data_IF_278145163764
#
_entry.id   IF_278145163764
#
_cell.length_a   1.000
_cell.length_b   1.000
_cell.length_c   1.000
_cell.angle_alpha   90.00
_cell.angle_beta   90.00
_cell.angle_gamma   90.00
#
_symmetry.space_group_name_H-M   'P 1'
#
loop_
_entity.id
_entity.type
_entity.pdbx_description
1 polymer ?
#
# COMPACT_ATOMS: atom_id res chain seq x y z
N UNK A 1 -10.56 -42.29 -17.38
CA UNK A 1 -10.55 -40.77 -17.33
C UNK A 1 -11.34 -41.22 -15.75
N UNK A 2 -10.85 -41.11 -15.05
CA UNK A 2 -11.22 -41.61 -13.45
C UNK A 2 -10.86 -39.85 -12.61
N UNK A 3 -12.01 -39.26 -12.25
CA UNK A 3 -11.44 -38.01 -11.47
C UNK A 3 -11.47 -38.31 -10.07
N UNK A 4 -10.50 -37.75 -9.88
CA UNK A 4 -10.25 -37.98 -8.26
C UNK A 4 -10.86 -36.89 -7.71
N UNK A 5 -11.86 -36.81 -7.22
CA UNK A 5 -12.78 -35.63 -5.79
C UNK A 5 -11.42 -35.29 -5.49
N UNK A 6 -11.12 -33.55 -5.55
CA UNK A 6 -10.45 -33.08 -4.32
C UNK A 6 -11.68 -32.77 -3.63
N UNK A 7 -11.34 -33.17 -2.47
CA UNK A 7 -11.96 -33.21 -1.28
C UNK A 7 -13.10 -31.98 -0.89
N UNK A 8 -14.24 -32.52 -0.80
CA UNK A 8 -15.25 -31.38 -0.37
C UNK A 8 -15.13 -30.21 0.90
N UNK A 9 -14.00 -30.27 0.88
CA UNK A 9 -13.64 -29.09 2.30
C UNK A 9 -12.47 -28.66 1.94
N UNK A 10 -12.27 -28.68 0.99
CA UNK A 10 -10.68 -27.23 0.97
C UNK A 10 -11.03 -25.74 0.86
N UNK A 11 -10.81 -25.04 1.78
CA UNK A 11 -11.05 -23.59 1.52
C UNK A 11 -9.73 -23.29 0.74
N UNK A 12 -10.66 -22.54 -0.54
CA UNK A 12 -9.74 -21.75 -1.43
C UNK A 12 -9.33 -20.33 -0.99
N UNK A 13 -10.02 -19.86 0.07
CA UNK A 13 -9.05 -18.62 1.11
C UNK A 13 -8.11 -18.86 1.91
N UNK A 14 -8.19 -20.03 2.66
CA UNK A 14 -6.61 -20.47 3.22
C UNK A 14 -5.86 -21.05 2.44
N UNK A 15 -6.14 -21.33 0.86
CA UNK A 15 -5.40 -21.90 0.15
C UNK A 15 -4.58 -20.38 -0.95
N UNK A 16 -5.37 -19.65 -0.71
CA UNK A 16 -4.47 -18.67 -1.32
C UNK A 16 -3.65 -17.86 -0.29
N UNK A 17 -4.17 -17.79 1.11
CA UNK A 17 -3.42 -17.38 1.85
C UNK A 17 -1.43 -17.99 2.03
N UNK A 18 -2.06 -19.03 2.15
CA UNK A 18 -0.87 -20.43 2.14
C UNK A 18 0.20 -20.11 1.17
N UNK A 19 -0.85 -20.13 -0.47
CA UNK A 19 0.25 -19.95 -1.61
C UNK A 19 0.71 -18.69 -1.62
N UNK A 20 0.33 -17.16 -1.07
CA UNK A 20 0.66 -16.07 -0.82
C UNK A 20 1.92 -16.19 -0.11
N UNK A 21 1.71 -16.74 1.12
CA UNK A 21 2.96 -16.96 2.25
C UNK A 21 3.85 -17.82 1.46
N UNK A 22 3.96 -18.56 1.56
CA UNK A 22 5.13 -19.75 1.38
C UNK A 22 5.48 -20.07 -0.23
N UNK A 23 4.52 -19.90 -1.39
CA UNK A 23 4.72 -20.09 -2.69
C UNK A 23 5.03 -19.46 -4.16
N UNK A 24 4.49 -18.08 -3.66
CA UNK A 24 4.33 -17.20 -4.67
C UNK A 24 5.85 -16.53 -4.82
N UNK A 25 6.77 -16.78 -4.10
CA UNK A 25 7.98 -16.29 -4.43
C UNK A 25 8.66 -17.22 -5.17
N UNK A 26 8.55 -17.95 -5.32
CA UNK A 26 9.32 -19.20 -6.96
C UNK A 26 8.08 -19.69 -7.56
N UNK A 27 6.72 -19.38 -7.56
CA UNK A 27 5.93 -19.94 -8.83
C UNK A 27 4.99 -18.99 -8.96
N UNK A 28 4.67 -19.21 -10.57
CA UNK A 28 4.13 -17.99 -11.08
C UNK A 28 2.58 -18.25 -10.63
N UNK A 29 2.33 -17.10 -10.42
CA UNK A 29 0.90 -16.52 -10.36
C UNK A 29 -0.30 -16.75 -11.36
N UNK A 30 0.34 -16.52 -12.13
CA UNK A 30 -0.93 -17.52 -13.18
C UNK A 30 -1.32 -18.63 -13.56
N UNK A 31 -0.28 -19.49 -12.61
CA UNK A 31 -0.80 -21.28 -12.96
C UNK A 31 0.19 -21.64 -14.52
N UNK A 32 0.65 -21.43 -14.98
CA UNK A 32 0.73 -21.08 -16.58
C UNK A 32 2.09 -21.55 -16.71
N UNK A 33 3.05 -20.26 -16.33
CA UNK A 33 4.20 -19.87 -16.85
C UNK A 33 5.31 -20.68 -15.72
N UNK A 34 6.48 -20.83 -16.24
CA UNK A 34 7.34 -20.95 -15.11
C UNK A 34 8.41 -20.09 -14.52
N UNK A 35 8.32 -20.24 -13.41
CA UNK A 35 9.23 -19.11 -12.83
C UNK A 35 10.39 -19.32 -12.14
N UNK A 36 10.77 -19.27 -10.99
CA UNK A 36 12.17 -19.68 -10.34
C UNK A 36 11.74 -21.63 -10.36
N UNK A 37 10.72 -21.57 -10.13
CA UNK A 37 9.92 -23.41 -10.13
C UNK A 37 8.97 -23.25 -11.26
N UNK A 38 8.57 -24.79 -11.16
CA UNK A 38 7.95 -25.17 -12.64
C UNK A 38 6.51 -24.57 -12.31
N UNK A 39 5.67 -24.28 -13.51
CA UNK A 39 4.27 -24.01 -13.35
C UNK A 39 3.34 -24.82 -12.98
N UNK A 40 2.37 -24.63 -11.86
CA UNK A 40 1.73 -24.92 -10.82
C UNK A 40 0.37 -25.38 -11.68
N UNK A 41 -0.31 -25.25 -12.36
CA UNK A 41 -1.51 -25.39 -13.41
C UNK A 41 -1.42 -26.73 -13.55
N UNK A 42 -2.30 -27.43 -13.22
CA UNK A 42 -2.75 -28.67 -13.59
C UNK A 42 -1.46 -29.49 -12.99
N UNK A 43 -0.99 -29.67 -11.46
CA UNK A 43 0.22 -30.05 -10.98
C UNK A 43 -0.36 -31.90 -10.66
N UNK A 44 -1.84 -31.60 -9.95
CA UNK A 44 -2.35 -32.66 -9.64
C UNK A 44 -2.59 -34.10 -10.37
N UNK A 45 -3.05 -33.28 -11.71
CA UNK A 45 -2.98 -34.23 -12.99
C UNK A 45 -1.84 -34.88 -13.38
N UNK A 46 -0.51 -33.83 -13.30
CA UNK A 46 0.54 -34.49 -13.61
C UNK A 46 1.42 -35.30 -12.59
N UNK A 47 0.62 -35.61 -11.08
CA UNK A 47 1.13 -36.36 -10.44
C UNK A 47 0.02 -37.46 -9.84
N UNK A 48 -0.95 -37.41 -11.18
CA UNK A 48 -2.10 -38.91 -10.39
C UNK A 48 -1.40 -39.80 -10.81
N UNK A 49 -0.77 -40.13 -11.49
CA UNK A 49 -0.20 -41.65 -11.91
C UNK A 49 0.57 -41.99 -10.15
N UNK A 50 0.97 -41.43 -10.00
CA UNK A 50 1.91 -41.44 -8.18
C UNK A 50 0.87 -41.58 -6.95
N UNK A 51 0.66 -41.70 -5.75
CA UNK A 51 0.12 -41.76 -4.37
C UNK A 51 -0.03 -40.22 -4.15
N UNK A 52 -1.09 -39.68 -3.58
CA UNK A 52 -1.23 -38.30 -3.27
C UNK A 52 -0.15 -38.13 -2.30
N UNK A 53 0.14 -38.98 -1.32
CA UNK A 53 1.13 -39.03 -0.06
C UNK A 53 2.42 -38.46 -0.67
N UNK A 54 2.93 -39.02 -2.17
CA UNK A 54 3.77 -38.84 -2.31
C UNK A 54 4.24 -37.22 -2.76
N UNK A 55 2.86 -36.57 -3.67
CA UNK A 55 2.89 -34.86 -3.75
C UNK A 55 2.88 -34.08 -2.37
N UNK A 56 2.50 -34.52 -1.35
CA UNK A 56 2.65 -34.21 -0.24
C UNK A 56 3.99 -34.09 0.38
N UNK A 57 5.21 -34.88 0.20
CA UNK A 57 6.02 -35.53 0.66
C UNK A 57 6.91 -34.12 0.32
N UNK A 58 6.18 -34.52 -1.86
CA UNK A 58 7.28 -33.40 -2.52
C UNK A 58 7.04 -31.63 -2.31
N UNK A 59 6.10 -31.73 -2.22
CA UNK A 59 5.64 -29.92 -1.65
C UNK A 59 6.18 -30.21 0.37
N UNK A 60 6.26 -30.75 1.33
CA UNK A 60 7.13 -30.51 2.74
C UNK A 60 8.75 -30.61 2.38
N UNK A 61 9.40 -31.33 1.25
CA UNK A 61 10.41 -31.42 1.25
C UNK A 61 11.12 -32.44 0.02
N UNK A 62 10.87 -31.50 -1.18
CA UNK A 62 11.21 -31.87 -2.42
C UNK A 62 12.87 -32.61 -2.11
N UNK A 63 13.81 -32.39 -1.62
CA UNK A 63 15.35 -32.51 -1.95
C UNK A 63 14.63 -34.19 -1.04
N UNK A 64 14.27 -34.61 0.21
CA UNK A 64 14.12 -35.99 0.92
C UNK A 64 13.30 -36.98 -0.28
N UNK A 65 12.63 -36.10 -1.18
CA UNK A 65 12.04 -36.64 -2.53
C UNK A 65 12.57 -37.61 -3.58
N UNK A 66 14.16 -36.51 -3.82
CA UNK A 66 15.09 -36.62 -4.74
C UNK A 66 16.08 -37.38 -4.10
N UNK A 67 16.21 -37.95 -3.27
CA UNK A 67 17.37 -38.02 -2.63
C UNK A 67 17.11 -39.95 -2.78
N UNK A 68 15.70 -40.06 -2.62
CA UNK A 68 14.53 -41.38 -2.26
C UNK A 68 14.81 -41.86 -4.12
N UNK A 69 14.98 -40.97 -5.24
CA UNK A 69 14.67 -41.60 -6.52
C UNK A 69 14.06 -41.99 -6.56
N UNK A 70 12.55 -40.73 -6.44
CA UNK A 70 11.75 -40.67 -6.81
C UNK A 70 11.53 -40.05 -8.51
N UNK A 71 11.07 -41.17 -9.58
CA UNK A 71 11.41 -40.53 -11.06
C UNK A 71 10.60 -39.58 -11.27
N UNK A 72 9.53 -38.68 -10.70
CA UNK A 72 8.93 -37.81 -11.29
C UNK A 72 9.86 -36.15 -10.59
N UNK A 73 10.23 -36.34 -9.20
CA UNK A 73 11.14 -35.57 -8.19
C UNK A 73 12.90 -35.51 -9.03
N UNK A 74 12.72 -36.47 -9.11
CA UNK A 74 14.18 -36.40 -10.15
C UNK A 74 14.00 -36.05 -11.54
N UNK A 75 13.21 -36.30 -12.15
CA UNK A 75 12.86 -35.35 -13.39
C UNK A 75 12.60 -33.69 -13.31
N UNK A 76 11.78 -33.31 -12.64
CA UNK A 76 11.86 -31.93 -12.18
C UNK A 76 13.01 -31.14 -11.77
N UNK A 77 13.86 -32.02 -10.64
CA UNK A 77 14.95 -31.47 -10.29
C UNK A 77 16.37 -31.69 -11.71
N UNK A 78 16.46 -32.35 -12.33
CA UNK A 78 16.99 -32.15 -14.06
C UNK A 78 16.56 -31.24 -14.69
N UNK A 79 15.39 -30.63 -14.66
CA UNK A 79 14.97 -29.17 -15.37
C UNK A 79 15.36 -28.00 -14.78
N UNK A 80 15.19 -28.68 -13.28
CA UNK A 80 15.50 -26.58 -12.17
C UNK A 80 16.25 -26.41 -11.58
N UNK A 81 17.71 -27.49 -11.85
CA UNK A 81 18.65 -27.47 -11.13
C UNK A 81 19.30 -26.14 -11.56
N UNK A 82 20.50 -25.52 -10.77
CA UNK A 82 20.25 -25.64 -9.36
C UNK A 82 19.53 -25.55 -8.17
N UNK A 83 18.48 -24.80 -8.97
CA UNK A 83 17.13 -23.91 -7.61
C UNK A 83 17.06 -24.89 -7.21
N UNK A 84 16.65 -24.89 -5.52
CA UNK A 84 16.24 -26.07 -4.28
C UNK A 84 14.69 -25.21 -4.51
N UNK A 85 14.35 -25.98 -3.61
CA UNK A 85 12.59 -25.22 -3.27
C UNK A 85 12.78 -25.76 -1.67
N UNK A 86 12.74 -24.74 -1.06
CA UNK A 86 12.82 -24.78 0.51
C UNK A 86 11.89 -25.61 1.13
N UNK A 87 12.34 -26.54 2.33
CA UNK A 87 11.50 -27.27 2.90
C UNK A 87 10.49 -26.59 3.60
N UNK A 88 9.46 -26.97 3.92
CA UNK A 88 8.15 -26.38 4.67
C UNK A 88 7.56 -27.64 5.81
N UNK A 89 8.12 -28.41 6.35
CA UNK A 89 7.76 -29.16 7.57
C UNK A 89 6.10 -28.70 8.00
N UNK A 90 6.07 -27.89 8.10
CA UNK A 90 5.11 -27.07 9.38
C UNK A 90 3.87 -27.82 8.61
N UNK A 91 3.80 -27.61 7.14
CA UNK A 91 2.24 -27.53 6.38
C UNK A 91 1.77 -29.13 6.57
N UNK A 92 0.37 -28.76 7.37
CA UNK A 92 -0.60 -30.24 7.02
C UNK A 92 -0.92 -30.42 5.91
N UNK A 93 -1.55 -31.82 5.90
CA UNK A 93 -2.30 -32.62 4.45
C UNK A 93 -3.17 -31.25 4.43
N UNK A 94 -3.90 -30.89 5.07
CA UNK A 94 -5.06 -30.42 4.52
C UNK A 94 -4.48 -28.54 4.24
N UNK A 95 -3.91 -28.16 4.65
CA UNK A 95 -3.17 -26.67 3.70
C UNK A 95 -2.19 -26.95 2.50
N UNK A 96 -1.93 -28.51 2.45
CA UNK A 96 -1.73 -28.12 1.02
C UNK A 96 -2.49 -28.67 0.34
N UNK A 97 -3.93 -29.45 0.73
CA UNK A 97 -4.88 -29.42 -0.17
C UNK A 97 -5.86 -28.32 -0.81
N UNK A 98 -5.61 -27.41 0.67
CA UNK A 98 -6.53 -25.97 0.13
C UNK A 98 -5.50 -25.36 -0.78
N UNK A 99 -4.21 -25.25 -0.80
CA UNK A 99 -3.20 -24.74 -1.93
C UNK A 99 -3.37 -25.13 -3.47
N UNK A 100 -3.61 -26.73 -3.15
CA UNK A 100 -3.79 -27.21 -4.62
C UNK A 100 -5.21 -27.13 -5.22
N UNK A 101 -5.86 -27.28 -4.28
CA UNK A 101 -7.39 -26.27 -4.69
C UNK A 101 -7.34 -24.93 -5.15
N UNK A 102 -6.73 -23.97 -4.40
CA UNK A 102 -6.54 -22.53 -5.01
C UNK A 102 -5.95 -22.66 -6.41
N UNK A 103 -4.57 -23.67 -6.20
CA UNK A 103 -4.03 -23.48 -7.79
C UNK A 103 -4.87 -23.96 -8.74
N UNK A 104 -5.47 -25.14 -8.39
CA UNK A 104 -6.17 -25.69 -9.77
C UNK A 104 -7.54 -24.48 -9.80
N UNK A 105 -8.14 -23.88 -8.93
CA UNK A 105 -8.87 -22.91 -9.58
C UNK A 105 -8.52 -21.62 -10.39
N UNK A 106 -6.98 -21.04 -10.11
CA UNK A 106 -6.66 -20.36 -10.42
C UNK A 106 -6.14 -20.50 -12.39
N UNK A 107 -5.78 -22.35 -12.37
CA UNK A 107 -5.69 -22.42 -13.82
C UNK A 107 -6.66 -22.29 -14.34
N UNK A 108 -7.84 -23.06 -14.09
CA UNK A 108 -8.94 -23.17 -14.95
C UNK A 108 -9.62 -21.61 -14.88
N UNK A 109 -9.74 -20.60 -13.92
CA UNK A 109 -11.01 -19.93 -13.61
C UNK A 109 -10.77 -18.12 -13.72
N UNK A 110 -9.17 -18.04 -14.07
CA UNK A 110 -8.20 -16.99 -14.12
C UNK A 110 -8.48 -16.00 -13.45
N UNK A 111 -9.03 -16.00 -12.39
CA UNK A 111 -9.25 -14.98 -11.41
C UNK A 111 -10.57 -13.96 -11.62
N UNK A 112 -11.79 -14.72 -11.59
CA UNK A 112 -13.01 -13.89 -12.12
C UNK A 112 -13.14 -13.99 -10.20
N UNK A 113 -14.16 -12.98 -9.93
CA UNK A 113 -14.45 -13.12 -8.64
C UNK A 113 -15.38 -14.13 -8.00
N UNK A 114 -15.34 -15.16 -7.27
CA UNK A 114 -16.34 -16.02 -6.49
C UNK A 114 -17.25 -14.89 -5.66
N UNK A 115 -18.26 -15.22 -6.17
CA UNK A 115 -19.33 -14.28 -5.31
C UNK A 115 -19.11 -14.85 -4.28
N UNK A 116 -19.11 -13.97 -2.79
CA UNK A 116 -18.72 -13.52 -1.37
C UNK A 116 -19.65 -15.03 -0.65
N UNK A 117 -18.75 -16.08 0.24
CA UNK A 117 -19.10 -16.46 1.56
C UNK A 117 -18.64 -15.69 2.25
N UNK A 118 -19.57 -14.94 3.31
CA UNK A 118 -18.91 -14.94 4.35
C UNK A 118 -18.46 -15.08 5.56
N UNK A 119 -17.28 -15.36 5.82
CA UNK A 119 -16.94 -16.46 7.37
C UNK A 119 -16.50 -15.12 8.14
N UNK A 120 -16.96 -15.00 9.31
CA UNK A 120 -16.40 -14.36 10.34
C UNK A 120 -14.85 -14.57 10.80
N UNK A 121 -14.30 -13.26 10.93
CA UNK A 121 -13.19 -13.72 12.30
C UNK A 121 -12.71 -12.10 12.28
N UNK A 122 -13.13 -11.77 13.48
CA UNK A 122 -12.54 -10.63 14.37
C UNK A 122 -11.23 -10.61 14.94
N UNK A 123 -10.82 -8.99 14.26
CA UNK A 123 -9.35 -8.62 14.84
C UNK A 123 -9.83 -7.51 14.88
N UNK A 124 -9.52 -6.30 15.70
CA UNK A 124 -10.19 -5.01 16.08
C UNK A 124 -10.02 -4.06 14.73
N UNK A 125 -11.61 -3.94 14.33
CA UNK A 125 -11.63 -2.63 13.21
C UNK A 125 -11.31 -1.53 13.89
N UNK A 126 -10.74 -0.89 13.13
CA UNK A 126 -10.32 0.32 12.81
C UNK A 126 -11.99 1.10 12.91
N UNK A 127 -12.62 1.45 13.80
CA UNK A 127 -13.88 2.09 13.12
C UNK A 127 -14.29 3.49 12.28
N UNK A 128 -14.19 2.56 11.05
CA UNK A 128 -15.42 3.88 10.32
C UNK A 128 -16.34 4.71 11.32
N UNK A 129 -16.41 5.33 11.41
CA UNK A 129 -17.63 6.38 12.17
C UNK A 129 -18.92 6.34 11.33
N UNK A 130 -19.52 4.95 11.39
CA UNK A 130 -20.62 5.16 10.42
C UNK A 130 -21.65 6.33 11.08
N UNK A 131 -21.87 7.06 9.86
CA UNK A 131 -22.68 8.14 10.38
C UNK A 131 -24.30 7.85 11.49
N UNK A 132 -24.23 8.36 12.35
CA UNK A 132 -25.24 8.38 13.36
C UNK A 132 -26.56 8.47 13.06
N UNK A 133 -27.18 7.96 11.78
CA UNK A 133 -28.62 8.03 11.14
C UNK A 133 -29.72 7.64 12.24
N UNK A 134 -29.09 6.57 12.91
CA UNK A 134 -30.03 5.93 13.62
C UNK A 134 -30.12 6.55 15.00
N UNK A 135 -29.40 7.34 15.96
CA UNK A 135 -29.20 8.21 16.46
C UNK A 135 -30.35 9.68 16.55
N UNK A 136 -29.97 10.05 15.28
CA UNK A 136 -31.03 11.09 14.69
C UNK A 136 -32.08 11.14 14.48
N UNK A 137 -32.53 9.87 13.83
CA UNK A 137 -33.81 9.26 14.19
C UNK A 137 -34.49 8.83 15.58
N UNK A 138 -33.87 8.12 16.21
CA UNK A 138 -34.30 8.24 17.24
C UNK A 138 -34.29 9.94 18.16
N UNK A 139 -33.16 10.70 17.60
CA UNK A 139 -33.37 11.58 18.95
C UNK A 139 -34.63 12.85 17.98
N UNK A 140 -35.32 12.34 16.44
CA UNK A 140 -36.27 12.92 15.91
C UNK A 140 -37.55 12.51 16.53
N UNK A 141 -37.51 10.91 16.41
CA UNK A 141 -38.70 10.43 17.11
C UNK A 141 -39.16 10.84 18.70
N UNK A 142 -38.14 10.83 19.67
CA UNK A 142 -38.13 11.48 21.06
C UNK A 142 -38.50 13.07 21.05
N UNK A 143 -37.98 13.86 20.16
CA UNK A 143 -38.37 15.06 20.11
C UNK A 143 -39.39 14.91 20.14
N UNK A 144 -40.09 14.40 18.73
CA UNK A 144 -41.86 14.47 18.19
C UNK A 144 -42.60 13.92 19.28
N UNK A 145 -42.12 12.89 20.26
CA UNK A 145 -43.48 12.04 21.04
C UNK A 145 -42.98 13.67 22.15
N UNK A 146 -41.71 13.89 22.79
CA UNK A 146 -41.85 14.62 23.87
C UNK A 146 -43.02 16.20 23.51
N UNK A 147 -42.52 16.75 22.14
CA UNK A 147 -43.67 17.76 21.68
C UNK A 147 -44.96 17.50 21.77
N UNK A 148 -45.53 16.06 21.37
CA UNK A 148 -46.95 16.05 21.46
C UNK A 148 -47.26 15.71 22.82
N UNK A 149 -46.81 15.15 23.70
CA UNK A 149 -47.24 14.88 25.21
C UNK A 149 -46.98 16.20 26.03
N UNK A 150 -45.89 17.50 25.78
CA UNK A 150 -46.28 18.76 26.56
C UNK A 150 -47.20 18.96 26.00
N UNK A 151 -47.73 19.16 24.55
CA UNK A 151 -49.48 19.70 23.84
C UNK A 151 -50.55 19.12 24.82
N UNK A 152 -50.41 17.05 24.75
CA UNK A 152 -51.12 17.08 25.71
C UNK A 152 -51.69 17.30 26.61
N UNK A 153 -50.29 17.68 27.88
CA UNK A 153 -50.44 18.21 29.00
C UNK A 153 -50.99 19.33 28.87
N UNK A 154 -50.48 20.10 28.35
CA UNK A 154 -50.64 21.53 28.46
C UNK A 154 -52.25 21.87 27.98
N UNK A 155 -52.84 20.81 27.08
CA UNK A 155 -53.97 21.44 26.89
C UNK A 155 -54.69 20.42 28.14
N UNK A 156 -54.42 19.40 28.23
CA UNK A 156 -55.61 19.04 29.79
C UNK A 156 -55.34 19.94 30.77
N UNK A 157 -54.56 20.41 30.83
CA UNK A 157 -54.24 21.56 32.24
C UNK A 157 -55.02 22.85 32.09
N UNK A 158 -54.77 23.46 30.86
CA UNK A 158 -56.08 24.51 30.33
C UNK A 158 -57.31 23.74 30.40
N UNK A 159 -57.94 22.81 30.24
CA UNK A 159 -59.15 22.40 30.08
C UNK A 159 -59.59 22.17 31.28
N UNK A 160 -58.83 21.90 32.74
CA UNK A 160 -58.96 21.28 34.12
C UNK A 160 -59.29 22.91 34.95
N UNK A 161 -58.33 24.06 34.30
CA UNK A 161 -58.33 25.37 35.01
C UNK A 161 -59.37 26.19 34.18
N UNK A 162 -60.27 25.74 33.25
CA UNK A 162 -61.79 26.12 32.72
C UNK A 162 -62.41 25.79 33.70
N UNK A 163 -62.68 24.39 33.73
CA UNK A 163 -63.32 24.12 34.45
C UNK A 163 -63.27 24.40 36.54
N UNK A 164 -62.06 24.57 37.16
CA UNK A 164 -61.56 25.09 38.43
C UNK A 164 -62.33 26.47 38.59
N UNK A 165 -62.87 27.06 37.78
CA UNK A 165 -63.50 28.44 37.36
C UNK A 165 -61.83 29.36 37.56
N UNK A 166 -61.19 29.05 36.95
CA UNK A 166 -59.78 30.47 37.09
C UNK A 166 -60.35 30.85 36.63
N UNK A 167 -60.31 32.28 36.60
CA UNK A 167 -60.80 33.84 35.73
C UNK A 167 -60.20 34.49 34.75
N UNK A 168 -59.04 33.89 34.44
CA UNK A 168 -58.30 33.52 33.03
C UNK A 168 -57.16 32.34 32.86
N UNK A 169 -57.75 31.58 32.16
CA UNK A 169 -57.16 30.31 31.80
C UNK A 169 -55.86 30.73 30.91
N UNK A 170 -54.89 30.45 30.92
CA UNK A 170 -53.27 30.61 30.21
C UNK A 170 -53.75 29.99 29.43
N UNK A 171 -54.29 30.27 27.67
CA UNK A 171 -53.98 29.66 26.31
C UNK A 171 -52.49 28.75 25.94
N UNK A 172 -52.63 27.57 25.80
CA UNK A 172 -51.26 26.77 25.17
C UNK A 172 -50.86 27.45 24.37
N UNK A 173 -49.78 27.98 24.30
CA UNK A 173 -48.78 28.72 23.11
C UNK A 173 -48.92 27.52 21.81
N UNK A 174 -48.96 28.59 21.03
CA UNK A 174 -48.38 28.08 19.59
C UNK A 174 -47.08 27.60 19.31
N UNK A 175 -46.98 26.42 18.12
CA UNK A 175 -45.68 26.29 17.90
C UNK A 175 -44.86 27.17 17.50
N UNK A 176 -45.61 28.15 16.59
CA UNK A 176 -44.58 29.59 16.39
C UNK A 176 -44.36 30.68 17.15
N UNK A 177 -45.22 30.67 18.14
CA UNK A 177 -44.91 31.42 19.26
C UNK A 177 -43.42 30.56 20.26
N UNK A 178 -43.69 29.78 20.98
CA UNK A 178 -42.70 28.63 21.11
C UNK A 178 -41.18 29.14 20.38
N UNK A 179 -41.50 28.54 18.90
CA UNK A 179 -40.57 28.88 18.12
C UNK A 179 -39.70 30.31 17.88
N UNK A 180 -40.52 31.50 17.91
CA UNK A 180 -40.42 33.03 18.25
C UNK A 180 -40.07 33.31 19.13
N UNK A 181 -39.90 33.07 20.62
CA UNK A 181 -39.85 33.17 21.53
C UNK A 181 -38.45 33.89 22.09
N UNK A 182 -38.29 34.87 22.51
CA UNK A 182 -36.94 35.27 22.49
C UNK A 182 -35.67 34.27 23.53
N UNK A 183 -36.04 33.80 24.21
CA UNK A 183 -35.43 32.39 24.61
C UNK A 183 -35.00 30.89 23.62
N UNK A 184 -35.86 30.71 22.67
CA UNK A 184 -35.45 29.93 21.60
C UNK A 184 -34.97 30.51 20.18
N UNK A 185 -35.17 32.02 20.19
CA UNK A 185 -34.04 32.51 19.47
C UNK A 185 -32.84 32.81 20.11
N UNK A 186 -32.89 33.15 21.31
CA UNK A 186 -30.78 33.36 21.55
C UNK A 186 -30.44 31.98 21.46
N UNK A 187 -31.63 31.02 21.98
CA UNK A 187 -31.05 29.68 22.05
C UNK A 187 -30.50 29.27 20.85
N UNK A 188 -31.53 29.26 19.91
CA UNK A 188 -30.79 29.02 18.48
C UNK A 188 -29.61 29.87 17.94
N UNK A 189 -29.43 31.20 18.32
CA UNK A 189 -28.48 31.92 17.90
C UNK A 189 -27.24 31.72 18.59
N UNK A 190 -27.32 31.23 19.88
CA UNK A 190 -26.22 30.78 20.45
C UNK A 190 -25.62 29.62 19.96
N UNK A 191 -26.20 28.48 19.35
CA UNK A 191 -26.24 27.27 18.56
C UNK A 191 -25.31 27.54 17.49
N UNK A 192 -26.18 28.64 16.85
CA UNK A 192 -25.34 29.02 15.40
C UNK A 192 -24.16 29.77 15.87
N UNK A 193 -24.15 30.40 16.76
CA UNK A 193 -22.55 30.94 17.07
C UNK A 193 -21.75 30.15 17.51
N UNK A 194 -21.86 28.96 18.37
CA UNK A 194 -21.00 27.91 18.33
C UNK A 194 -20.53 27.05 17.74
N UNK A 195 -21.70 26.58 16.38
CA UNK A 195 -20.99 25.75 15.62
C UNK A 195 -20.52 26.70 14.29
N UNK A 196 -21.01 27.93 14.11
CA UNK A 196 -20.65 28.52 13.42
C UNK A 196 -18.84 28.57 13.62
N UNK A 197 -18.58 29.17 14.93
CA UNK A 197 -17.61 29.35 15.42
C UNK A 197 -16.40 28.35 15.18
N UNK A 198 -16.79 27.00 15.73
CA UNK A 198 -16.74 25.82 15.83
C UNK A 198 -16.17 25.42 14.31
N UNK A 199 -17.06 25.45 13.27
CA UNK A 199 -16.73 25.05 12.13
C UNK A 199 -15.65 25.79 10.91
N UNK A 200 -15.66 27.09 11.12
CA UNK A 200 -14.71 27.94 11.23
C UNK A 200 -13.29 28.38 11.68
N UNK A 201 -13.29 27.57 13.04
CA UNK A 201 -11.86 27.26 13.54
C UNK A 201 -11.29 26.13 12.92
N UNK A 202 -12.34 25.16 13.29
CA UNK A 202 -12.01 23.86 12.21
C UNK A 202 -11.23 23.95 11.11
N UNK A 203 -12.58 24.23 10.08
CA UNK A 203 -11.50 24.61 8.65
C UNK A 203 -10.47 25.48 8.76
N UNK A 204 -10.25 26.75 9.54
CA UNK A 204 -9.42 27.61 9.55
C UNK A 204 -7.75 26.44 10.14
N UNK A 205 -7.67 25.48 10.83
CA UNK A 205 -7.00 24.69 11.51
C UNK A 205 -6.47 23.25 10.56
N UNK A 206 -7.74 23.15 8.97
CA UNK A 206 -7.33 22.53 8.72
C UNK A 206 -6.72 22.82 6.99
N UNK A 207 -6.91 24.46 6.93
CA UNK A 207 -6.07 25.06 5.93
C UNK A 207 -4.29 24.49 6.09
N UNK A 208 -3.95 24.21 5.35
CA UNK A 208 -2.44 23.70 4.53
C UNK A 208 -2.32 22.59 4.93
N UNK A 209 -3.42 21.71 5.35
CA UNK A 209 -3.19 20.70 5.71
C UNK A 209 -3.31 19.70 4.42
N UNK A 210 -1.98 18.26 3.78
CA UNK A 210 -2.56 17.88 2.83
C UNK A 210 -2.85 16.36 2.68
N UNK A 211 -3.06 15.68 3.54
CA UNK A 211 -3.84 14.85 4.16
C UNK A 211 -4.80 14.18 2.61
N UNK A 212 -4.17 13.09 2.62
CA UNK A 212 -4.93 12.24 1.72
C UNK A 212 -5.07 12.80 0.29
N UNK A 213 -3.86 13.84 -0.21
CA UNK A 213 -3.45 14.71 -1.40
C UNK A 213 -2.70 12.82 -1.96
N UNK A 214 -3.15 12.86 -3.61
CA UNK A 214 -2.58 11.50 -4.19
C UNK A 214 -2.88 12.49 -5.35
N UNK A 215 -1.54 12.72 -6.10
CA UNK A 215 -1.38 13.67 -7.38
C UNK A 215 -1.10 12.11 -8.59
N UNK A 216 -1.49 12.11 -9.64
CA UNK A 216 -1.06 11.50 -10.96
C UNK A 216 0.14 11.34 -10.96
N UNK A 217 0.82 10.55 -11.54
CA UNK A 217 2.69 10.44 -11.49
C UNK A 217 2.55 10.19 -13.15
N UNK A 218 3.81 10.26 -13.67
CA UNK A 218 4.37 9.91 -14.50
C UNK A 218 4.32 8.37 -15.10
N UNK A 219 4.60 7.98 -14.36
CA UNK A 219 4.43 6.53 -14.33
C UNK A 219 3.63 5.75 -13.21
N UNK A 220 2.80 5.25 -13.62
CA UNK A 220 1.57 4.61 -12.25
C UNK A 220 2.76 3.30 -11.55
N UNK A 221 3.73 4.00 -10.71
CA UNK A 221 4.23 3.25 -10.06
C UNK A 221 3.77 2.42 -8.99
N UNK A 222 3.26 1.14 -8.55
CA UNK A 222 2.59 0.86 -7.57
C UNK A 222 3.63 -0.18 -6.45
N UNK A 223 3.41 0.82 -5.34
CA UNK A 223 4.08 0.10 -4.04
C UNK A 223 3.30 -0.95 -3.48
N UNK A 224 2.19 -1.20 -3.73
CA UNK A 224 1.67 -2.26 -3.53
C UNK A 224 2.32 -3.88 -3.86
N UNK A 225 2.52 -3.62 -5.37
CA UNK A 225 3.58 -4.76 -5.95
C UNK A 225 4.71 -4.72 -5.49
N UNK A 226 5.61 -3.66 -5.12
CA UNK A 226 6.92 -3.90 -5.03
C UNK A 226 7.10 -4.16 -3.54
N UNK A 227 6.61 -3.44 -2.92
CA UNK A 227 6.68 -3.47 -1.37
C UNK A 227 5.53 -5.07 -0.62
N UNK A 228 4.61 -4.27 -1.24
CA UNK A 228 3.28 -5.44 -0.66
C UNK A 228 3.67 -6.92 -0.97
N UNK A 229 3.64 -6.83 -2.72
CA UNK A 229 3.79 -8.46 -3.09
C UNK A 229 5.19 -8.96 -3.16
N UNK A 230 6.21 -8.25 -3.81
CA UNK A 230 7.20 -8.95 -3.71
C UNK A 230 7.99 -8.91 -2.48
N UNK A 231 7.56 -7.75 -1.20
CA UNK A 231 8.32 -7.74 -0.12
C UNK A 231 9.61 -6.98 0.01
N UNK A 232 9.76 -6.45 -1.08
CA UNK A 232 10.79 -5.53 -1.48
C UNK A 232 11.19 -4.41 -0.50
N UNK A 233 11.88 -4.54 0.55
CA UNK A 233 12.53 -3.60 1.33
C UNK A 233 12.45 -2.40 0.84
N UNK A 234 11.79 -1.31 1.71
CA UNK A 234 12.07 0.11 1.69
C UNK A 234 12.98 0.83 1.34
N UNK A 235 14.34 0.65 1.87
CA UNK A 235 15.53 0.92 1.89
C UNK A 235 16.50 0.66 0.56
N UNK A 236 15.78 -0.64 -0.22
CA UNK A 236 16.36 -0.89 -1.31
C UNK A 236 16.27 0.16 -2.12
N UNK A 237 15.11 0.76 -2.57
CA UNK A 237 15.08 1.49 -3.15
C UNK A 237 15.13 3.32 -2.82
N UNK A 238 14.94 3.35 -1.18
CA UNK A 238 15.35 4.47 -0.59
C UNK A 238 16.02 4.97 0.47
N UNK A 239 17.22 4.32 -0.29
CA UNK A 239 18.31 4.16 0.35
C UNK A 239 18.90 5.34 1.44
N UNK A 240 18.71 6.51 0.76
CA UNK A 240 18.51 7.94 1.20
C UNK A 240 18.55 8.19 2.91
N UNK A 241 17.14 6.95 3.10
CA UNK A 241 16.34 7.22 4.32
C UNK A 241 17.41 6.91 5.43
N UNK A 242 18.05 6.15 5.25
CA UNK A 242 18.97 5.73 6.32
C UNK A 242 20.09 6.43 6.85
N UNK A 243 20.74 7.18 6.12
CA UNK A 243 22.45 7.75 6.12
C UNK A 243 22.15 9.59 5.52
N UNK A 244 21.06 10.22 4.83
CA UNK A 244 20.57 11.48 4.58
C UNK A 244 19.45 12.16 4.94
N UNK A 245 19.52 13.20 5.03
CA UNK A 245 18.34 14.49 5.42
C UNK A 245 17.53 13.64 4.72
N UNK A 246 17.21 13.38 3.52
CA UNK A 246 16.36 13.59 2.39
C UNK A 246 16.34 11.48 2.10
N UNK A 247 15.04 11.03 2.17
CA UNK A 247 15.02 10.16 1.56
C UNK A 247 14.84 10.08 -0.17
N UNK A 248 15.80 9.80 -0.79
CA UNK A 248 15.05 10.15 -2.14
C UNK A 248 14.53 9.51 -2.45
N UNK A 249 14.30 9.65 -4.30
CA UNK A 249 13.10 9.06 -4.60
C UNK A 249 14.52 8.56 -6.17
N UNK A 250 14.96 6.63 -6.03
CA UNK A 250 15.48 6.19 -6.71
C UNK A 250 16.53 6.92 -8.22
N UNK A 251 16.93 6.94 -8.34
CA UNK A 251 17.36 6.78 -9.88
C UNK A 251 17.18 5.99 -10.88
N UNK A 252 16.44 6.09 -12.05
CA UNK A 252 16.20 5.00 -12.62
C UNK A 252 17.18 3.75 -13.32
N UNK A 253 18.16 3.90 -12.85
CA UNK A 253 19.07 2.48 -12.42
C UNK A 253 18.84 1.76 -11.71
N UNK A 254 18.31 1.82 -11.13
CA UNK A 254 17.61 1.28 -9.23
C UNK A 254 16.61 0.54 -9.85
N UNK A 255 16.14 0.88 -11.11
CA UNK A 255 14.78 0.10 -11.52
C UNK A 255 15.16 -0.63 -12.59
N UNK A 256 16.15 -0.55 -13.15
CA UNK A 256 16.66 -1.30 -14.31
C UNK A 256 17.74 -2.70 -13.54
N UNK A 257 17.89 -2.80 -12.30
CA UNK A 257 18.37 -3.76 -11.46
C UNK A 257 17.47 -5.25 -11.88
N UNK A 258 16.36 -4.88 -11.92
CA UNK A 258 14.94 -6.11 -12.20
C UNK A 258 14.77 -5.93 -13.72
N UNK A 259 14.38 -5.04 -14.25
CA UNK A 259 13.19 -4.51 -15.23
C UNK A 259 14.04 -4.39 -16.48
N UNK A 260 15.23 -4.60 -16.14
CA UNK A 260 15.98 -5.69 -17.55
C UNK A 260 15.74 -6.94 -18.23
N UNK A 261 15.05 -7.75 -17.11
CA UNK A 261 14.82 -9.09 -17.10
C UNK A 261 13.20 -9.21 -17.11
N UNK A 262 12.72 -8.12 -16.23
CA UNK A 262 11.00 -8.06 -15.96
C UNK A 262 10.73 -6.91 -17.03
N UNK A 263 10.22 -7.25 -17.91
CA UNK A 263 9.94 -6.19 -19.11
C UNK A 263 8.34 -6.29 -19.77
N UNK A 264 7.53 -7.00 -18.84
CA UNK A 264 5.61 -7.04 -18.74
C UNK A 264 5.09 -6.86 -17.16
N UNK A 265 4.41 -5.81 -17.03
CA UNK A 265 3.90 -5.84 -16.31
C UNK A 265 2.65 -6.48 -15.49
N UNK A 266 1.97 -6.77 -14.36
CA UNK A 266 1.15 -7.68 -13.98
C UNK A 266 -0.59 -6.80 -14.74
N UNK A 267 -0.59 -5.40 -14.08
CA UNK A 267 -1.34 -4.74 -14.66
C UNK A 267 -1.48 -3.67 -16.17
N UNK A 268 -0.47 -3.21 -16.29
CA UNK A 268 -0.68 -2.06 -17.33
C UNK A 268 0.56 -3.16 -18.78
N UNK A 269 0.52 -4.01 -18.73
CA UNK A 269 1.66 -5.03 -19.32
C UNK A 269 2.90 -4.24 -19.43
N UNK A 270 3.12 -3.61 -20.96
CA UNK A 270 4.39 -3.35 -21.17
C UNK A 270 4.62 -1.51 -21.14
N UNK A 271 3.10 -0.83 -21.03
CA UNK A 271 3.19 0.46 -21.27
C UNK A 271 3.88 1.45 -20.09
N UNK A 272 3.71 1.10 -18.71
CA UNK A 272 4.66 1.57 -17.76
C UNK A 272 5.89 1.70 -17.83
N UNK A 273 6.60 0.11 -18.13
CA UNK A 273 7.71 -0.58 -18.16
C UNK A 273 8.46 0.64 -19.21
N UNK A 274 7.80 0.59 -20.68
CA UNK A 274 8.54 1.46 -21.62
C UNK A 274 8.75 2.60 -21.18
N UNK A 275 8.23 3.58 -20.24
CA UNK A 275 8.38 4.69 -20.12
C UNK A 275 9.46 5.19 -18.90
N UNK A 276 10.08 4.00 -18.54
CA UNK A 276 11.43 3.80 -17.79
C UNK A 276 12.73 3.58 -18.69
N UNK A 277 12.40 2.70 -20.09
CA UNK A 277 13.48 2.50 -20.98
C UNK A 277 13.36 3.70 -21.59
N UNK A 278 12.52 4.35 -22.12
CA UNK A 278 12.52 5.61 -22.96
C UNK A 278 13.25 6.59 -22.19
N UNK A 279 13.38 6.86 -20.91
CA UNK A 279 13.56 7.74 -19.94
C UNK A 279 15.63 7.45 -20.06
N UNK A 280 15.60 6.38 -19.84
CA UNK A 280 17.56 6.46 -20.07
C UNK A 280 18.23 5.47 -21.04
N UNK A 281 17.37 5.56 -22.18
CA UNK A 281 17.91 4.95 -23.28
C UNK A 281 18.31 3.41 -23.49
N UNK A 282 17.51 2.27 -23.04
CA UNK A 282 17.58 1.30 -22.69
C UNK A 282 16.73 0.46 -23.59
N UNK A 283 17.14 -0.38 -24.64
CA UNK A 283 16.61 -1.27 -25.56
C UNK A 283 16.56 -2.09 -25.36
N UNK A 284 15.47 -2.81 -24.98
CA UNK A 284 15.00 -4.25 -24.21
C UNK A 284 14.76 -4.77 -25.44
N UNK A 285 14.85 -5.08 -26.51
CA UNK A 285 14.93 -5.59 -28.00
C UNK A 285 16.37 -6.49 -27.81
N UNK A 286 16.98 -5.70 -27.30
CA UNK A 286 18.65 -5.80 -27.24
C UNK A 286 19.64 -6.07 -26.23
N UNK A 287 18.86 -5.85 -25.02
CA UNK A 287 19.37 -5.53 -23.69
C UNK A 287 20.31 -4.85 -23.69
N UNK A 288 20.49 -3.66 -24.45
CA UNK A 288 21.85 -2.82 -24.31
C UNK A 288 21.10 -1.41 -23.98
N UNK A 289 22.01 -0.52 -23.76
CA UNK A 289 21.43 0.85 -23.60
C UNK A 289 22.25 1.62 -25.07
N UNK A 290 21.60 2.56 -25.50
CA UNK A 290 21.67 2.98 -26.88
C UNK A 290 22.58 4.50 -26.76
N UNK A 291 23.67 4.22 -27.76
CA UNK A 291 24.51 4.81 -27.71
C UNK A 291 24.33 5.84 -28.58
N UNK A 292 24.99 7.47 -27.66
CA UNK A 292 24.15 9.03 -28.08
C UNK A 292 23.02 9.12 -28.24
N UNK A 293 22.41 8.59 -27.24
CA UNK A 293 20.47 8.46 -26.84
C UNK A 293 20.38 9.83 -26.72
N UNK A 294 21.16 10.71 -25.98
CA UNK A 294 20.55 12.01 -25.66
C UNK A 294 20.58 12.92 -27.00
N UNK A 295 21.52 12.30 -27.52
CA UNK A 295 21.60 13.20 -29.57
C UNK A 295 20.22 12.46 -30.36
N UNK A 296 19.86 11.54 -29.75
CA UNK A 296 18.73 11.13 -31.03
C UNK A 296 17.31 11.98 -31.11
N UNK A 297 16.61 11.88 -32.03
CA UNK A 297 15.71 12.72 -32.10
C UNK A 297 14.51 12.37 -31.89
N UNK A 298 13.29 12.34 -31.58
CA UNK A 298 12.09 12.22 -31.53
C UNK A 298 12.05 10.95 -32.09
N UNK A 299 11.50 11.19 -33.41
CA UNK A 299 11.31 9.94 -34.42
C UNK A 299 12.39 8.86 -34.43
N UNK A 300 13.71 8.51 -34.39
CA UNK A 300 14.45 7.83 -33.91
C UNK A 300 14.02 7.22 -32.65
N UNK A 301 13.76 7.99 -31.30
CA UNK A 301 13.23 7.28 -30.16
C UNK A 301 11.93 6.41 -30.62
N UNK A 302 11.61 6.85 -31.40
CA UNK A 302 9.69 6.58 -31.70
C UNK A 302 10.00 5.31 -32.45
N UNK A 303 10.95 5.22 -33.36
CA UNK A 303 10.88 3.95 -34.04
C UNK A 303 11.15 2.86 -33.46
N UNK A 304 12.38 3.01 -32.20
CA UNK A 304 12.62 2.00 -31.53
C UNK A 304 12.20 1.30 -30.73
N UNK A 305 11.26 2.19 -29.90
CA UNK A 305 10.05 2.03 -28.86
C UNK A 305 8.89 1.17 -29.41
N UNK A 306 8.14 1.94 -30.75
CA UNK A 306 7.14 1.81 -31.49
C UNK A 306 7.26 0.06 -31.41
N UNK A 307 8.78 -0.40 -32.39
CA UNK A 307 8.99 -1.56 -33.07
C UNK A 307 8.83 -2.37 -31.65
N UNK A 308 9.94 -2.16 -30.47
CA UNK A 308 9.49 -2.97 -29.68
C UNK A 308 8.29 -3.58 -28.80
N UNK A 309 7.86 -2.59 -28.74
CA UNK A 309 6.02 -2.55 -28.80
C UNK A 309 5.39 -3.48 -29.45
N UNK A 310 5.06 -2.63 -30.36
CA UNK A 310 4.36 -3.65 -31.48
C UNK A 310 4.76 -5.28 -31.64
N UNK A 311 5.89 -5.96 -31.03
CA UNK A 311 6.93 -7.22 -30.68
C UNK A 311 6.55 -7.69 -30.18
N UNK A 312 6.12 -6.89 -28.65
CA UNK A 312 5.58 -7.62 -27.53
C UNK A 312 4.47 -8.19 -27.21
N UNK A 313 3.25 -6.98 -28.10
CA UNK A 313 2.17 -7.33 -28.31
C UNK A 313 1.99 -8.41 -29.40
N UNK A 314 2.47 -8.83 -29.73
CA UNK A 314 2.42 -9.86 -31.18
C UNK A 314 2.85 -11.15 -30.50
N UNK A 315 3.02 -11.44 -29.22
CA UNK A 315 3.19 -12.47 -28.70
C UNK A 315 2.31 -13.91 -28.56
N UNK A 316 1.20 -13.11 -28.29
CA UNK A 316 0.06 -14.35 -28.62
C UNK A 316 -0.46 -14.60 -29.85
N UNK A 317 0.34 -14.73 -30.92
CA UNK A 317 0.09 -14.95 -32.44
C UNK A 317 -1.20 -14.13 -32.66
N UNK A 318 -1.72 -12.83 -32.59
CA UNK A 318 -2.29 -11.85 -33.37
C UNK A 318 -1.49 -10.46 -33.55
N UNK A 319 -2.09 -9.96 -35.01
CA UNK A 319 -1.61 -9.13 -35.62
C UNK A 319 -0.97 -7.82 -34.71
N UNK A 320 0.02 -7.21 -34.20
CA UNK A 320 0.01 -6.12 -33.52
C UNK A 320 -1.13 -5.13 -33.87
N UNK A 321 -1.49 -4.41 -32.99
CA UNK A 321 -2.78 -3.82 -32.98
C UNK A 321 -1.89 -1.87 -33.06
N UNK A 322 -1.84 -1.61 -34.24
CA UNK A 322 -0.86 -0.30 -34.58
C UNK A 322 -0.98 0.85 -33.65
N UNK A 323 -2.56 0.65 -33.46
CA UNK A 323 -3.62 1.81 -33.32
C UNK A 323 -3.61 1.61 -31.65
N UNK A 324 -3.08 0.89 -30.67
CA UNK A 324 -2.54 0.67 -30.14
C UNK A 324 -0.80 0.54 -29.45
N UNK A 325 0.10 0.77 -30.18
CA UNK A 325 1.27 0.96 -30.23
C UNK A 325 1.69 2.01 -30.34
N UNK A 326 0.68 3.05 -31.00
CA UNK A 326 0.49 4.75 -31.24
C UNK A 326 0.11 4.94 -30.10
N UNK A 327 -0.88 4.47 -29.58
CA UNK A 327 -1.65 5.09 -28.16
C UNK A 327 -0.60 4.98 -27.09
N UNK A 328 0.02 3.79 -27.09
CA UNK A 328 1.38 3.74 -25.68
C UNK A 328 2.11 4.28 -26.40
N UNK A 329 3.28 5.09 -27.40
CA UNK A 329 4.14 5.66 -27.87
C UNK A 329 3.50 7.21 -27.63
N UNK A 330 2.22 7.89 -27.81
CA UNK A 330 1.64 8.92 -27.23
C UNK A 330 1.70 8.83 -25.47
N UNK A 331 1.19 8.10 -25.04
CA UNK A 331 1.77 7.92 -23.49
C UNK A 331 2.83 8.09 -22.88
N UNK A 332 3.80 7.53 -23.56
CA UNK A 332 5.14 8.03 -23.52
C UNK A 332 5.56 9.16 -23.30
N UNK A 333 4.90 9.89 -24.84
CA UNK A 333 5.86 11.44 -24.88
C UNK A 333 4.69 12.34 -23.88
N UNK A 334 3.21 11.95 -23.78
CA UNK A 334 2.80 12.64 -22.49
C UNK A 334 3.38 12.96 -20.79
N UNK A 335 3.72 11.55 -21.04
CA UNK A 335 4.79 11.29 -19.32
C UNK A 335 5.91 12.15 -19.18
N UNK A 336 6.61 11.93 -20.19
CA UNK A 336 7.86 12.25 -20.09
C UNK A 336 8.35 13.43 -20.20
N UNK A 337 7.39 13.89 -21.34
CA UNK A 337 7.98 15.59 -21.62
C UNK A 337 6.64 16.78 -21.24
N UNK A 338 6.94 17.63 -20.74
CA UNK A 338 6.33 18.83 -20.20
C UNK A 338 6.89 20.11 -20.83
N UNK A 339 6.66 21.34 -20.70
CA UNK A 339 6.85 22.97 -20.95
C UNK A 339 8.63 23.09 -20.89
N UNK A 340 8.64 22.34 -19.48
CA UNK A 340 10.07 22.41 -18.92
C UNK A 340 10.73 21.62 -19.26
N UNK A 341 10.70 20.32 -19.63
CA UNK A 341 11.21 18.95 -20.72
C UNK A 341 10.71 18.72 -21.70
N UNK A 342 10.88 18.92 -22.26
CA UNK A 342 10.49 19.03 -24.46
C UNK A 342 10.69 17.77 -25.22
N UNK A 343 12.11 17.12 -24.25
CA UNK A 343 12.78 15.88 -24.23
C UNK A 343 12.25 14.99 -24.06
N UNK A 344 12.29 13.65 -24.29
CA UNK A 344 11.70 12.31 -23.56
C UNK A 344 12.81 12.03 -22.69
N UNK A 345 13.86 12.24 -23.59
CA UNK A 345 15.63 11.28 -22.61
C UNK A 345 15.45 12.06 -21.21
N UNK A 346 16.50 11.49 -20.33
CA UNK A 346 16.50 12.05 -18.95
C UNK A 346 15.79 12.11 -17.32
N UNK A 347 15.47 12.35 -16.48
CA UNK A 347 14.86 12.14 -15.68
C UNK A 347 13.40 12.35 -15.29
N UNK A 348 12.85 11.72 -15.03
CA UNK A 348 11.25 11.40 -14.36
C UNK A 348 11.02 12.49 -13.60
N UNK A 349 9.82 13.30 -14.39
CA UNK A 349 9.41 14.59 -13.66
C UNK A 349 8.38 13.77 -12.76
N UNK A 350 8.76 13.00 -11.50
CA UNK A 350 8.06 12.59 -10.00
C UNK A 350 7.41 13.90 -9.79
N UNK A 351 5.95 13.79 -9.82
CA UNK A 351 5.20 14.86 -8.36
C UNK A 351 5.36 14.60 -6.78
N UNK A 352 6.08 15.08 -6.35
CA UNK A 352 6.69 14.97 -4.79
C UNK A 352 5.16 15.31 -4.28
N UNK A 353 4.86 14.50 -3.25
CA UNK A 353 3.78 14.52 -2.36
C UNK A 353 4.04 14.64 -0.52
N UNK A 354 4.80 14.54 -0.05
CA UNK A 354 5.15 14.89 0.65
C UNK A 354 6.17 16.30 0.97
N UNK A 355 5.49 17.68 1.00
CA UNK A 355 6.26 18.58 1.48
C UNK A 355 6.26 18.98 2.49
N UNK A 356 7.39 19.69 3.29
CA UNK A 356 7.70 20.38 4.35
C UNK A 356 8.14 22.07 3.62
N UNK A 357 7.68 22.69 4.63
CA UNK A 357 8.30 24.11 3.76
C UNK A 357 9.81 24.52 4.46
N UNK A 358 10.50 25.24 3.29
CA UNK A 358 12.21 25.25 3.44
C UNK A 358 12.32 25.98 4.75
N UNK A 359 12.17 26.38 5.88
CA UNK A 359 12.28 26.70 7.18
C UNK A 359 12.14 25.63 7.69
N UNK A 360 11.93 24.80 7.59
CA UNK A 360 11.75 23.72 8.44
C UNK A 360 12.70 22.37 8.01
N UNK A 361 13.80 22.24 8.84
CA UNK A 361 15.24 20.88 8.84
C UNK A 361 14.68 19.71 9.26
N UNK A 362 14.28 19.08 8.77
CA UNK A 362 13.92 17.62 8.78
C UNK A 362 14.53 16.66 8.10
N UNK A 363 15.10 15.47 9.16
CA UNK A 363 16.28 14.48 8.71
C UNK A 363 15.90 13.19 9.21
N UNK A 364 16.09 12.16 7.45
CA UNK A 364 15.36 10.63 7.62
C UNK A 364 16.35 9.97 8.29
N UNK A 365 17.60 9.82 8.49
CA UNK A 365 18.84 9.28 9.19
C UNK A 365 18.69 9.16 10.68
N UNK A 366 18.10 10.71 11.43
CA UNK A 366 18.13 10.57 12.71
C UNK A 366 16.58 10.15 13.35
N UNK A 367 15.89 9.92 12.28
CA UNK A 367 14.66 9.10 12.66
C UNK A 367 14.07 7.39 12.73
N UNK A 368 15.23 7.09 11.55
CA UNK A 368 15.27 5.87 10.73
C UNK A 368 16.44 5.22 11.13
N UNK A 369 17.52 5.74 11.57
CA UNK A 369 18.62 5.11 12.61
C UNK A 369 18.83 5.34 13.78
N UNK A 370 18.80 6.57 14.21
CA UNK A 370 18.57 6.76 16.03
C UNK A 370 17.52 6.47 16.46
N UNK A 371 16.29 6.88 15.83
CA UNK A 371 15.38 6.78 16.36
C UNK A 371 14.62 5.62 16.38
N UNK A 372 15.25 4.51 15.46
CA UNK A 372 14.03 3.57 14.63
C UNK A 372 12.83 3.26 14.59
N UNK A 373 12.27 4.48 13.81
CA UNK A 373 10.90 4.47 13.75
C UNK A 373 10.78 4.37 12.33
N UNK A 374 9.61 3.25 12.48
CA UNK A 374 8.94 2.53 11.40
C UNK A 374 8.40 3.90 10.64
N UNK A 375 8.84 3.41 9.21
CA UNK A 375 8.39 3.96 8.01
C UNK A 375 6.96 4.26 8.12
N UNK A 376 5.93 3.05 8.09
CA UNK A 376 4.62 3.26 8.16
C UNK A 376 3.67 3.95 9.32
N UNK A 377 4.77 4.70 10.12
CA UNK A 377 4.04 5.32 11.21
C UNK A 377 4.02 7.05 10.81
N UNK A 378 4.98 7.18 9.68
CA UNK A 378 4.61 8.42 8.92
C UNK A 378 3.86 8.52 7.76
N UNK A 379 4.37 7.39 7.27
CA UNK A 379 3.96 7.19 5.32
C UNK A 379 2.50 6.59 5.11
N UNK A 380 1.92 5.93 6.54
CA UNK A 380 0.89 4.39 6.80
C UNK A 380 1.44 3.59 5.82
N UNK A 381 0.63 2.62 5.76
CA UNK A 381 0.65 1.13 4.83
C UNK A 381 1.11 1.61 3.89
N UNK A 382 1.79 1.68 3.41
CA UNK A 382 3.13 2.05 1.92
C UNK A 382 2.67 0.70 0.97
N UNK A 383 2.88 0.06 1.76
CA UNK A 383 2.93 -1.44 1.08
C UNK A 383 1.57 -1.96 0.72
N UNK A 384 0.56 -1.18 0.86
CA UNK A 384 -1.26 -1.07 0.33
C UNK A 384 -1.14 -0.10 -0.35
N UNK A 385 -0.51 0.34 -0.74
CA UNK A 385 -0.44 1.43 -1.69
C UNK A 385 -0.55 1.02 -2.86
N UNK A 386 -1.44 1.17 -4.18
CA UNK A 386 -1.18 1.65 -5.11
C UNK A 386 -0.63 2.68 -5.98
N UNK A 387 -0.96 3.70 -5.34
CA UNK A 387 -0.43 5.24 -5.19
C UNK A 387 -0.41 5.81 -4.21
N UNK A 388 0.97 5.95 -3.99
CA UNK A 388 0.98 6.61 -2.72
C UNK A 388 0.32 7.96 -2.56
N UNK A 389 -0.39 8.35 -1.51
CA UNK A 389 -1.17 9.23 -1.02
C UNK A 389 -0.59 9.68 0.38
N UNK A 390 -0.46 11.26 0.96
CA UNK A 390 -0.06 11.89 1.96
C UNK A 390 -0.77 11.46 3.28
N UNK A 391 -0.49 10.64 4.17
CA UNK A 391 -1.25 9.98 5.17
C UNK A 391 -1.57 10.40 6.28
N UNK A 392 -0.20 11.08 6.81
CA UNK A 392 0.60 11.70 7.83
C UNK A 392 -0.13 12.83 7.78
N UNK A 393 -0.68 14.12 8.43
CA UNK A 393 -0.47 15.68 7.99
C UNK A 393 0.86 16.51 8.38
N UNK A 394 1.60 15.56 8.73
CA UNK A 394 2.60 16.53 8.95
C UNK A 394 2.92 17.82 9.31
N UNK A 395 1.66 18.05 10.11
CA UNK A 395 1.95 19.56 10.91
C UNK A 395 2.94 19.85 12.41
N UNK A 396 3.12 21.07 12.66
CA UNK A 396 3.92 21.07 13.65
C UNK A 396 3.40 20.21 15.03
N UNK A 397 2.05 20.00 14.99
CA UNK A 397 1.58 20.03 16.82
C UNK A 397 2.20 18.34 16.31
N UNK A 398 1.33 17.75 15.15
CA UNK A 398 1.58 16.28 15.07
C UNK A 398 3.18 15.53 15.34
N UNK A 399 4.19 16.75 15.10
CA UNK A 399 5.50 16.30 15.04
C UNK A 399 6.00 16.52 16.92
N UNK A 400 5.36 17.76 16.96
CA UNK A 400 5.74 17.92 18.51
C UNK A 400 5.22 16.50 19.32
N UNK A 401 3.71 16.17 19.38
CA UNK A 401 3.05 15.03 19.63
C UNK A 401 3.38 13.77 19.85
N UNK A 402 4.19 13.73 18.37
CA UNK A 402 5.15 12.75 18.40
C UNK A 402 6.47 12.65 19.05
N UNK A 403 7.08 13.67 19.07
CA UNK A 403 8.47 13.77 20.10
C UNK A 403 8.36 13.88 21.53
N UNK A 404 6.94 14.09 21.78
CA UNK A 404 6.65 13.85 23.58
C UNK A 404 6.40 12.51 23.92
N UNK A 405 5.98 11.86 22.89
CA UNK A 405 4.93 10.64 23.17
C UNK A 405 5.88 9.58 23.10
N UNK A 406 7.00 9.50 22.10
CA UNK A 406 8.06 8.70 21.79
C UNK A 406 9.10 8.69 22.59
N UNK A 407 9.04 7.07 22.99
CA UNK A 407 10.50 6.93 24.06
C UNK A 407 11.83 6.68 23.06
N UNK A 408 12.74 7.15 23.32
CA UNK A 408 14.18 6.84 22.55
C UNK A 408 14.55 5.92 23.35
N UNK A 409 14.61 4.90 22.22
CA UNK A 409 15.41 3.48 22.92
C UNK A 409 16.78 3.21 22.81
N UNK A 410 16.82 3.97 24.49
CA UNK A 410 18.58 3.76 24.72
C UNK A 410 19.01 2.77 25.34
N UNK A 411 17.63 1.56 25.59
CA UNK A 411 18.29 0.12 25.54
C UNK A 411 18.10 -0.64 24.10
N UNK A 412 19.00 -1.75 24.29
CA UNK A 412 19.39 -2.36 22.74
C UNK A 412 19.41 -1.60 21.54
N UNK A 413 19.76 0.05 21.34
CA UNK A 413 20.10 0.29 19.98
C UNK A 413 21.49 0.42 20.23
N UNK A 414 21.85 0.22 18.77
CA UNK A 414 23.68 0.39 18.42
C UNK A 414 24.06 1.83 18.56
N UNK A 415 23.00 2.75 18.35
CA UNK A 415 23.87 3.64 18.09
C UNK A 415 23.84 4.68 19.31
N UNK A 416 23.22 4.20 21.00
CA UNK A 416 23.51 4.83 22.08
C UNK A 416 24.62 3.64 22.89
N UNK A 417 24.77 2.56 22.27
CA UNK A 417 25.85 1.34 22.94
C UNK A 417 27.34 2.23 22.68
N UNK A 418 27.57 2.71 21.92
CA UNK A 418 29.18 3.90 21.42
C UNK A 418 29.08 4.77 22.25
N UNK A 419 28.02 5.48 22.80
CA UNK A 419 28.05 6.49 23.70
C UNK A 419 28.38 5.78 24.87
N UNK A 420 27.67 4.92 25.39
CA UNK A 420 27.91 4.02 27.03
C UNK A 420 29.53 3.68 26.61
N UNK A 421 29.61 3.21 25.61
CA UNK A 421 31.16 2.52 25.87
C UNK A 421 32.20 3.44 25.63
N UNK A 422 32.13 5.03 24.71
CA UNK A 422 32.97 6.11 25.57
C UNK A 422 32.96 6.44 26.73
N UNK A 423 31.46 6.73 27.36
CA UNK A 423 31.65 6.87 28.60
C UNK A 423 32.60 6.21 29.55
N UNK A 424 32.67 4.68 29.53
CA UNK A 424 32.68 3.72 30.48
C UNK A 424 34.41 3.89 30.15
N UNK A 425 34.93 3.88 28.70
CA UNK A 425 36.74 3.97 28.29
C UNK A 425 36.78 5.41 29.17
N UNK A 426 36.33 6.53 29.14
CA UNK A 426 36.65 7.80 29.51
C UNK A 426 36.60 7.71 31.00
N UNK A 427 35.95 7.40 31.85
CA UNK A 427 35.84 6.94 33.12
C UNK A 427 36.90 5.58 33.76
N UNK A 428 37.43 4.61 33.30
CA UNK A 428 38.60 3.85 33.28
C UNK A 428 39.92 4.69 33.06
N UNK A 429 39.73 5.63 32.34
CA UNK A 429 41.42 6.60 31.71
C UNK A 429 42.07 5.92 30.46
N UNK A 430 41.12 4.62 30.07
CA UNK A 430 41.83 3.78 28.51
C UNK A 430 41.45 5.13 27.11
N UNK A 431 40.71 5.97 27.41
CA UNK A 431 40.12 7.18 26.24
C UNK A 431 40.32 8.60 27.29
N UNK A 432 40.87 9.72 27.07
CA UNK A 432 41.01 10.64 27.03
C UNK A 432 39.88 11.88 26.80
N UNK A 433 39.32 11.87 25.43
CA UNK A 433 38.83 12.39 25.05
C UNK A 433 37.48 11.66 23.78
N UNK A 434 36.35 12.21 23.34
CA UNK A 434 36.17 11.46 21.93
C UNK A 434 35.88 12.77 20.60
N UNK A 435 36.30 12.32 19.69
CA UNK A 435 36.38 13.37 18.63
C UNK A 435 34.95 13.21 17.94
N UNK A 436 34.77 14.50 16.46
CA UNK A 436 33.59 14.53 16.14
C UNK A 436 33.88 13.64 15.12
N UNK A 437 34.94 12.81 14.73
CA UNK A 437 35.04 11.45 13.94
C UNK A 437 34.45 10.49 14.74
N UNK A 438 34.22 10.12 15.96
CA UNK A 438 34.04 8.96 16.49
C UNK A 438 32.49 9.17 16.25
N UNK A 439 32.04 9.85 16.77
CA UNK A 439 30.70 10.06 16.18
C UNK A 439 29.82 10.18 15.31
N UNK A 440 30.83 10.37 14.00
CA UNK A 440 30.55 9.78 12.84
C UNK A 440 30.20 11.56 11.99
N UNK A 441 30.48 12.64 12.69
CA UNK A 441 30.97 13.87 12.27
C UNK A 441 31.68 14.23 10.93
N UNK A 442 32.50 13.26 10.65
CA UNK A 442 32.93 13.36 9.38
C UNK A 442 31.85 12.83 7.57
N UNK A 443 30.40 12.19 7.81
CA UNK A 443 30.15 12.34 6.93
C UNK A 443 29.02 13.34 6.05
N UNK A 444 29.71 13.77 4.66
CA UNK A 444 29.64 14.80 4.05
C UNK A 444 28.32 15.14 4.12
N UNK A 445 27.00 14.35 4.27
CA UNK A 445 25.81 14.86 4.30
C UNK A 445 25.04 15.48 5.44
N UNK A 446 26.14 15.36 6.59
CA UNK A 446 25.78 16.09 7.94
C UNK A 446 26.25 17.53 7.66
N UNK A 447 27.19 18.06 6.49
CA UNK A 447 27.54 18.97 6.81
C UNK A 447 27.28 20.05 5.47
N UNK A 448 27.41 19.19 4.33
CA UNK A 448 27.06 19.05 2.69
C UNK A 448 25.93 18.81 2.57
N UNK A 449 24.73 19.73 1.97
CA UNK A 449 23.48 19.66 1.54
C UNK A 449 23.26 18.97 0.59
#
# INVERSE_FOLDING_TARGET
MVLVPISNGADLAKGKTTFVTYCASCHNKNMKDNLTGPALGGTVARWASFPKEDLYAWVRNSQALISKGHPRATELWNQFKPTVMTAFPNLTNAEIDDVLAYIEDQYKNGNKPAATAAAAGAGPAVEESKPNWLMYIIGLSLLLLAVLLSKVVSNLNYLSDKQDGVTAPKEPKSIVEILTSKSIIGFLLFVLIVVGGYTTVNNAIALGRQQNYQPNQPIKFSHATHAGTHKIDCQYCHDGARRSKQSVIPAANTCMNCHKAIKTGSKHGTEEITKIYASIGFDPSTDKYIENYDKLSQDQVSGIYKKWIAKNMSADGQKADQGLVDHQWQAIKTSLTSEVKPKIQGPIQWVRIHNLPDHAYFNHSQHVTAGKVACQQCHGKVENMEVVKQYAPLSMGWCINCHRQTEVKFKDNPFYNDYKKYHEEIKSGKRSKVTVEEIGGLECQKCHY
#
